data_IF_292898307039
#
_entry.id   IF_292898307039
#
_cell.length_a   1.000
_cell.length_b   1.000
_cell.length_c   1.000
_cell.angle_alpha   90.00
_cell.angle_beta   90.00
_cell.angle_gamma   90.00
#
_symmetry.space_group_name_H-M   'P 1'
#
loop_
_entity.id
_entity.type
_entity.pdbx_description
1 polymer ?
#
# COMPACT_ATOMS: atom_id res chain seq x y z
N UNK A 1 8.38 -12.31 17.73
CA UNK A 1 9.59 -12.55 17.07
C UNK A 1 9.27 -11.95 15.72
N UNK A 2 8.48 -11.42 14.74
CA UNK A 2 9.15 -10.67 13.65
C UNK A 2 9.43 -9.62 13.40
N UNK A 3 9.77 -8.76 14.56
CA UNK A 3 10.41 -7.14 14.64
C UNK A 3 12.36 -7.60 15.30
N UNK A 4 12.56 -8.72 15.26
CA UNK A 4 13.13 -9.09 15.21
C UNK A 4 14.52 -9.30 13.87
N UNK A 5 13.63 -10.52 13.26
CA UNK A 5 14.13 -11.02 11.75
C UNK A 5 14.06 -9.79 11.30
N UNK A 6 13.00 -8.97 10.70
CA UNK A 6 13.37 -7.81 10.25
C UNK A 6 14.24 -6.76 10.12
N UNK A 7 14.84 -6.50 11.53
CA UNK A 7 16.13 -6.16 12.41
C UNK A 7 17.17 -6.51 11.73
N UNK A 8 17.53 -7.62 12.09
CA UNK A 8 18.50 -8.76 10.94
C UNK A 8 18.34 -9.01 9.59
N UNK A 9 17.50 -8.79 8.85
CA UNK A 9 17.23 -8.19 7.32
C UNK A 9 17.81 -7.03 7.43
N UNK A 10 17.24 -6.16 8.19
CA UNK A 10 17.95 -4.62 7.93
C UNK A 10 19.47 -4.30 7.55
N UNK A 11 20.24 -5.96 8.09
CA UNK A 11 22.12 -5.15 8.19
C UNK A 11 22.44 -5.39 7.01
N UNK A 12 22.05 -6.24 6.07
CA UNK A 12 22.58 -6.37 4.45
C UNK A 12 21.39 -5.74 3.38
N UNK A 13 21.94 -4.96 2.57
CA UNK A 13 21.55 -3.89 1.71
C UNK A 13 20.82 -4.55 0.50
N UNK A 14 20.98 -6.09 0.61
CA UNK A 14 20.00 -6.60 -0.69
C UNK A 14 18.71 -7.37 -0.15
N UNK A 15 18.78 -7.77 0.97
CA UNK A 15 17.77 -8.62 2.27
C UNK A 15 16.76 -7.59 2.29
N UNK A 16 17.22 -6.27 2.93
CA UNK A 16 16.44 -5.37 3.11
C UNK A 16 15.73 -4.17 1.68
N UNK A 17 16.24 -4.51 0.37
CA UNK A 17 15.00 -4.14 -0.88
C UNK A 17 14.15 -5.19 -0.87
N UNK A 18 14.10 -6.99 -0.38
CA UNK A 18 13.29 -7.47 -0.89
C UNK A 18 12.61 -7.68 0.46
N UNK A 19 12.59 -7.39 1.52
CA UNK A 19 11.44 -7.42 2.36
C UNK A 19 11.07 -5.95 2.17
N UNK A 20 10.97 -4.41 1.84
CA UNK A 20 11.11 -3.63 1.69
C UNK A 20 9.46 -3.90 0.53
N UNK A 21 10.38 -4.27 -0.43
CA UNK A 21 9.15 -5.18 -1.75
C UNK A 21 8.02 -5.58 -1.21
N UNK A 22 8.15 -6.99 -0.65
CA UNK A 22 7.50 -7.62 0.15
C UNK A 22 6.50 -6.98 0.98
N UNK A 23 6.76 -5.93 1.93
CA UNK A 23 6.22 -5.13 2.86
C UNK A 23 5.10 -3.94 1.45
N UNK A 24 5.72 -3.52 0.96
CA UNK A 24 5.03 -3.06 0.12
C UNK A 24 4.01 -3.97 -0.96
N UNK A 25 4.00 -4.96 -1.29
CA UNK A 25 3.46 -5.78 -1.94
C UNK A 25 2.25 -6.46 -1.18
N UNK A 26 2.80 -6.41 0.01
CA UNK A 26 1.47 -7.11 1.31
C UNK A 26 0.53 -6.48 1.28
N UNK A 27 -0.98 -6.70 1.20
CA UNK A 27 -2.51 -6.17 1.77
C UNK A 27 -2.08 -5.32 2.95
N UNK A 28 -1.00 -5.48 3.75
CA UNK A 28 -1.11 -4.45 4.94
C UNK A 28 -0.24 -3.34 4.76
N UNK A 29 0.58 -2.99 3.49
CA UNK A 29 0.98 -1.56 3.06
C UNK A 29 -0.57 -0.79 2.38
N UNK A 30 0.17 0.76 2.36
CA UNK A 30 -0.63 1.59 1.77
C UNK A 30 -1.06 1.33 0.67
N UNK A 31 -0.51 0.98 -0.66
CA UNK A 31 -0.77 0.57 -1.95
C UNK A 31 -1.63 -0.51 -2.29
N UNK A 32 -1.34 -1.80 -1.33
CA UNK A 32 -2.45 -3.10 -1.05
C UNK A 32 -3.43 -2.16 -0.69
N UNK A 33 -4.07 -1.56 0.49
CA UNK A 33 -5.05 -1.25 1.29
C UNK A 33 -6.08 0.01 0.44
N UNK A 34 -5.21 0.18 -0.38
CA UNK A 34 -6.06 1.47 -1.29
C UNK A 34 -6.42 1.13 -3.27
N UNK A 35 -6.19 -0.41 -3.47
CA UNK A 35 -5.96 -1.19 -4.10
C UNK A 35 -5.65 -1.13 -5.65
N UNK A 36 -3.89 -0.19 -5.35
CA UNK A 36 -3.37 0.36 -6.44
C UNK A 36 -2.73 -0.96 -7.41
N UNK A 37 -2.64 -1.58 -6.80
CA UNK A 37 -1.58 -3.19 -7.98
C UNK A 37 -3.23 -3.27 -8.85
N UNK A 38 -5.00 -3.43 -8.15
CA UNK A 38 -6.03 -3.77 -9.26
C UNK A 38 -6.23 -2.38 -9.77
N UNK A 39 -6.24 -1.69 -9.84
CA UNK A 39 -6.34 -0.29 -10.50
C UNK A 39 -5.20 -0.39 -11.45
N UNK A 40 -4.07 -0.89 -11.40
CA UNK A 40 -3.05 -0.78 -12.57
C UNK A 40 -3.33 -2.13 -13.35
N UNK A 41 -3.87 -2.75 -13.04
CA UNK A 41 -4.18 -4.28 -13.69
C UNK A 41 -5.25 -4.09 -14.64
N UNK A 42 -6.34 -3.65 -14.09
CA UNK A 42 -7.42 -2.89 -14.72
C UNK A 42 -7.67 -1.89 -15.12
N UNK A 43 -6.72 -0.73 -15.42
CA UNK A 43 -6.57 0.08 -16.25
C UNK A 43 -7.93 1.29 -16.15
N UNK A 44 -8.41 1.38 -14.94
CA UNK A 44 -9.54 2.29 -14.51
C UNK A 44 -9.12 2.30 -12.49
N UNK A 45 -9.30 3.50 -12.31
CA UNK A 45 -9.37 4.54 -10.97
C UNK A 45 -10.27 3.90 -10.24
N UNK A 46 -10.20 2.87 -9.37
CA UNK A 46 -10.88 2.65 -8.15
C UNK A 46 -10.29 2.20 -7.34
N UNK A 47 -10.91 1.95 -5.87
CA UNK A 47 -10.53 1.61 -4.75
C UNK A 47 -10.12 0.17 -4.39
N UNK A 48 -9.91 -0.40 -3.17
CA UNK A 48 -9.45 -1.49 -3.27
C UNK A 48 -11.10 -2.46 -3.22
N UNK A 49 -12.18 -1.91 -2.70
CA UNK A 49 -13.26 -2.35 -3.10
C UNK A 49 -14.39 -2.38 -4.20
N UNK A 50 -13.70 -1.98 -4.74
CA UNK A 50 -13.94 -1.53 -6.49
C UNK A 50 -14.86 -0.21 -6.58
N UNK A 51 -14.76 0.48 -6.21
CA UNK A 51 -15.46 1.69 -6.01
C UNK A 51 -14.87 2.93 -6.70
N UNK A 52 -15.39 3.37 -7.76
CA UNK A 52 -14.74 4.27 -8.43
C UNK A 52 -13.77 5.57 -7.74
N UNK A 53 -12.72 5.75 -7.55
CA UNK A 53 -11.83 6.88 -6.77
C UNK A 53 -12.13 8.15 -7.46
N UNK A 54 -12.70 9.38 -6.48
CA UNK A 54 -13.11 10.56 -6.83
C UNK A 54 -11.60 11.18 -7.06
N UNK A 55 -12.21 12.43 -8.44
CA UNK A 55 -11.30 13.18 -8.51
C UNK A 55 -10.21 14.09 -7.73
N UNK A 56 -9.98 13.86 -5.95
CA UNK A 56 -9.18 13.72 -5.07
C UNK A 56 -7.86 12.83 -4.63
N UNK A 57 -7.01 13.98 -4.02
CA UNK A 57 -5.56 13.26 -4.20
C UNK A 57 -6.52 12.42 -2.98
N UNK A 58 -5.73 11.39 -2.47
CA UNK A 58 -5.34 9.91 -1.11
C UNK A 58 -5.78 11.16 0.13
N UNK A 59 -5.18 12.12 0.54
CA UNK A 59 -4.88 12.86 1.21
C UNK A 59 -5.61 13.59 2.09
N UNK A 60 -6.97 14.17 0.59
CA UNK A 60 -7.82 14.88 0.48
C UNK A 60 -9.01 13.58 0.88
N UNK A 61 -9.01 12.78 0.33
CA UNK A 61 -9.99 11.55 0.89
C UNK A 61 -9.96 11.08 2.18
N UNK A 62 -8.49 11.09 2.56
CA UNK A 62 -8.44 10.49 4.10
C UNK A 62 -8.48 11.70 5.05
N UNK A 63 -8.58 12.85 5.13
CA UNK A 63 -9.35 14.19 5.83
C UNK A 63 -10.69 14.14 5.57
N UNK A 64 -11.57 14.37 4.35
CA UNK A 64 -12.56 14.41 3.82
C UNK A 64 -13.35 13.24 4.78
N UNK A 65 -13.44 12.20 3.96
CA UNK A 65 -14.01 10.62 4.53
C UNK A 65 -14.73 10.57 5.09
N UNK A 66 -13.69 10.59 6.72
CA UNK A 66 -14.48 10.31 7.65
C UNK A 66 -15.41 11.97 8.39
N UNK A 67 -15.42 12.81 7.39
CA UNK A 67 -16.14 14.18 8.04
C UNK A 67 -17.06 14.32 7.00
N UNK A 68 -17.99 13.80 6.66
CA UNK A 68 -19.04 13.63 5.66
C UNK A 68 -19.95 12.64 6.02
#
# INVERSE_FOLDING_TARGET
MRKFVLRLLRLSSFTSNVAAFYGLWSQQGFLGKRGWFRTFHKLRTMEADGQPLPWFTYASIDFLGPRL
#
